data_IF_322060348750
#
_entry.id   IF_322060348750
#
_cell.length_a   1.000
_cell.length_b   1.000
_cell.length_c   1.000
_cell.angle_alpha   90.00
_cell.angle_beta   90.00
_cell.angle_gamma   90.00
#
_symmetry.space_group_name_H-M   'P 1'
#
loop_
_entity.id
_entity.type
_entity.pdbx_description
1 polymer ?
#
# COMPACT_ATOMS: atom_id res chain seq x y z
N UNK A 1 10.31 -33.74 0.00
CA UNK A 1 9.95 -33.10 0.34
C UNK A 1 9.88 -32.45 0.57
N UNK A 2 9.85 -32.11 0.23
CA UNK A 2 9.53 -31.33 0.47
C UNK A 2 9.25 -30.55 0.48
N UNK A 3 8.58 -30.87 0.79
CA UNK A 3 8.59 -29.65 1.26
C UNK A 3 8.38 -29.33 1.19
N UNK A 4 8.46 -30.67 2.12
CA UNK A 4 8.39 -30.09 2.70
C UNK A 4 8.88 -29.19 2.51
N UNK A 5 9.19 -29.11 2.99
CA UNK A 5 9.39 -27.89 3.08
C UNK A 5 8.76 -27.49 3.55
N UNK A 6 8.46 -26.85 4.33
CA UNK A 6 7.16 -26.07 4.45
C UNK A 6 7.52 -25.20 3.55
N UNK A 7 5.57 -24.74 3.56
CA UNK A 7 5.18 -23.48 3.05
C UNK A 7 5.75 -22.29 2.93
N UNK A 8 6.15 -20.83 2.92
CA UNK A 8 6.23 -19.82 3.97
C UNK A 8 5.18 -19.50 4.41
N UNK A 9 4.88 -19.08 5.40
CA UNK A 9 3.26 -18.16 5.71
C UNK A 9 3.19 -17.56 4.85
N UNK A 10 1.71 -17.36 5.05
CA UNK A 10 0.92 -16.22 3.81
C UNK A 10 1.26 -14.80 4.26
N UNK A 11 1.76 -14.44 5.44
CA UNK A 11 2.61 -13.25 5.66
C UNK A 11 3.79 -13.03 4.93
N UNK A 12 4.70 -14.13 5.10
CA UNK A 12 6.10 -14.22 4.45
C UNK A 12 6.42 -13.83 2.94
N UNK A 13 5.39 -14.73 2.57
CA UNK A 13 5.06 -14.66 1.08
C UNK A 13 4.71 -13.39 0.30
N UNK A 14 3.79 -12.39 1.10
CA UNK A 14 3.13 -11.00 0.63
C UNK A 14 1.96 -11.25 -0.37
N UNK A 15 1.10 -10.16 -0.23
CA UNK A 15 -0.12 -10.00 -0.68
C UNK A 15 -0.06 -9.46 -2.21
N UNK A 16 -0.30 -9.62 -3.33
CA UNK A 16 -0.22 -8.88 -4.47
C UNK A 16 -1.28 -8.35 -4.52
N UNK A 17 -1.51 -7.08 -4.83
CA UNK A 17 -2.31 -6.03 -5.14
C UNK A 17 -2.24 -5.21 -5.90
N UNK A 18 -2.99 -4.83 -7.41
CA UNK A 18 -3.18 -4.24 -8.27
C UNK A 18 -1.39 -3.58 -8.38
N UNK A 19 -0.22 -4.97 -8.16
CA UNK A 19 0.95 -4.29 -8.31
C UNK A 19 1.77 -4.15 -7.22
N UNK A 20 1.22 -3.78 -6.16
CA UNK A 20 1.80 -3.58 -4.48
C UNK A 20 1.75 -4.88 -4.50
N UNK A 21 3.17 -5.13 -3.80
CA UNK A 21 3.11 -6.36 -2.73
C UNK A 21 3.08 -5.59 -1.71
N UNK A 22 2.34 -6.47 -0.44
CA UNK A 22 2.07 -6.36 1.19
C UNK A 22 2.78 -7.26 1.51
N UNK A 23 3.68 -6.90 2.31
CA UNK A 23 4.04 -8.04 3.70
C UNK A 23 3.55 -7.91 4.65
N UNK A 24 3.09 -8.62 5.22
CA UNK A 24 2.36 -8.34 6.74
C UNK A 24 3.71 -8.95 7.67
N UNK A 25 3.65 -7.65 8.13
CA UNK A 25 4.72 -7.59 9.55
C UNK A 25 4.44 -7.96 11.03
N UNK A 26 2.69 -7.70 11.07
CA UNK A 26 1.77 -7.75 12.65
C UNK A 26 1.04 -8.92 12.12
N UNK A 27 0.62 -9.79 12.61
CA UNK A 27 -1.07 -10.62 12.43
C UNK A 27 -2.36 -9.54 13.36
N UNK A 28 -1.83 -8.95 14.41
CA UNK A 28 -3.18 -8.71 15.12
C UNK A 28 -2.53 -7.82 15.96
N UNK A 29 -3.32 -6.89 16.32
CA UNK A 29 -3.02 -5.71 17.60
C UNK A 29 -1.61 -4.91 17.64
N UNK A 30 -0.93 -4.77 16.33
CA UNK A 30 -2.22 -4.19 15.09
C UNK A 30 -1.73 -5.04 14.14
N UNK A 31 -2.32 -5.13 13.15
CA UNK A 31 -2.11 -5.89 11.68
C UNK A 31 -1.49 -4.87 10.83
N UNK A 32 -0.60 -5.10 10.45
CA UNK A 32 0.51 -4.40 9.97
C UNK A 32 1.20 -4.79 8.56
N UNK A 33 0.97 -3.97 7.81
CA UNK A 33 1.90 -4.09 6.27
C UNK A 33 2.74 -3.57 5.66
N UNK A 34 3.98 -3.72 5.10
CA UNK A 34 5.28 -2.92 4.96
C UNK A 34 4.28 -3.16 3.31
N UNK A 35 4.82 -1.98 2.58
CA UNK A 35 3.71 -2.27 1.02
C UNK A 35 5.18 -1.60 0.18
N UNK A 36 5.53 -2.56 -1.28
CA UNK A 36 6.43 -2.32 -2.03
C UNK A 36 5.92 -2.19 -3.40
N UNK A 37 6.21 -1.48 -3.80
CA UNK A 37 6.03 -0.91 -5.74
C UNK A 37 6.51 -2.07 -6.03
N UNK A 38 6.83 -2.60 -7.64
CA UNK A 38 7.06 -3.40 -8.41
C UNK A 38 8.72 -3.74 -8.49
N UNK A 39 9.10 -2.54 -8.27
CA UNK A 39 10.47 -1.98 -8.30
C UNK A 39 11.05 -3.00 -7.02
N UNK A 40 10.48 -3.02 -5.99
CA UNK A 40 10.68 -3.47 -4.60
C UNK A 40 11.24 -2.58 -3.62
N UNK A 41 10.87 -1.09 -3.86
CA UNK A 41 10.75 -0.15 -3.08
C UNK A 41 10.23 -0.03 -2.25
N UNK A 42 10.51 0.35 -0.88
CA UNK A 42 9.09 0.65 0.21
C UNK A 42 8.13 1.88 -0.23
N UNK A 43 6.81 1.71 -0.13
CA UNK A 43 6.12 3.09 -0.95
C UNK A 43 5.27 3.07 0.09
N UNK A 44 4.63 2.19 0.78
CA UNK A 44 3.80 2.90 2.11
C UNK A 44 3.46 2.16 3.11
N UNK A 45 3.23 2.23 4.43
CA UNK A 45 3.06 1.37 5.55
C UNK A 45 1.49 1.49 5.71
N UNK A 46 0.57 0.34 5.97
CA UNK A 46 -0.52 0.23 6.55
C UNK A 46 -0.64 -0.63 7.90
N UNK A 47 -1.58 0.41 9.34
CA UNK A 47 -2.16 -0.03 10.51
C UNK A 47 -3.39 -0.35 10.61
N UNK A 48 -3.17 -0.98 11.14
CA UNK A 48 -4.96 -1.37 11.90
C UNK A 48 -4.42 -1.71 13.44
N UNK A 49 -5.54 -0.67 14.25
CA UNK A 49 -4.99 -0.78 15.53
C UNK A 49 -6.01 0.03 16.19
N UNK A 50 -6.55 -0.65 17.61
CA UNK A 50 -7.70 0.32 18.09
C UNK A 50 -8.60 0.66 16.88
N UNK A 51 -8.99 -0.14 16.39
CA UNK A 51 -10.47 0.18 15.21
C UNK A 51 -10.19 1.25 14.17
N UNK A 52 -9.16 1.95 14.29
CA UNK A 52 -8.20 2.89 12.97
C UNK A 52 -7.28 2.09 12.11
N UNK A 53 -7.78 2.36 10.43
CA UNK A 53 -6.86 1.93 9.88
C UNK A 53 -6.51 2.90 9.01
N UNK A 54 -4.71 2.91 9.33
CA UNK A 54 -3.98 4.39 9.12
C UNK A 54 -2.86 3.85 7.65
N UNK A 55 -3.38 4.56 6.83
CA UNK A 55 -1.67 4.21 5.19
C UNK A 55 -0.89 5.79 5.68
N UNK A 56 0.57 5.28 6.00
CA UNK A 56 1.23 6.55 5.88
C UNK A 56 2.13 6.41 4.52
N UNK A 57 2.71 6.99 4.21
CA UNK A 57 3.58 6.73 2.92
C UNK A 57 5.11 7.55 2.96
N UNK A 58 5.98 7.61 2.86
CA UNK A 58 6.35 5.99 2.44
C UNK A 58 6.92 5.14 3.24
N UNK A 59 6.37 5.09 4.78
CA UNK A 59 6.93 4.74 5.50
C UNK A 59 6.45 4.70 6.89
N UNK A 60 6.29 4.22 7.90
CA UNK A 60 5.60 4.58 9.62
C UNK A 60 5.87 5.54 9.48
N UNK A 61 5.22 6.48 10.09
CA UNK A 61 5.73 7.91 10.68
C UNK A 61 5.43 8.97 9.57
N UNK A 62 5.10 8.50 8.45
CA UNK A 62 5.50 9.54 7.20
C UNK A 62 3.83 10.18 7.22
N UNK A 63 3.98 10.79 5.80
CA UNK A 63 2.19 11.43 5.35
C UNK A 63 0.95 10.29 5.56
N UNK A 64 0.09 10.74 6.47
CA UNK A 64 -1.14 9.74 6.26
C UNK A 64 -1.96 10.12 5.24
N UNK A 65 -2.03 8.94 4.29
CA UNK A 65 -3.11 9.67 3.33
C UNK A 65 -4.27 8.94 3.03
N UNK A 66 -4.31 8.28 4.05
CA UNK A 66 -6.06 7.38 4.20
C UNK A 66 -6.17 6.89 5.31
N UNK A 67 -7.71 7.09 5.63
CA UNK A 67 -7.68 6.65 7.23
C UNK A 67 -9.51 5.57 6.91
N UNK A 68 -9.43 4.88 7.80
CA UNK A 68 -10.91 4.35 7.67
C UNK A 68 -11.29 3.87 8.92
N UNK A 69 -12.08 3.04 8.90
CA UNK A 69 -12.99 2.78 10.23
C UNK A 69 -13.45 1.30 10.34
N UNK A 70 -12.71 -0.06 10.17
CA UNK A 70 -13.71 -0.92 9.58
C UNK A 70 -13.73 -1.64 11.20
N UNK A 71 -14.79 -2.95 10.97
CA UNK A 71 -15.10 -3.19 12.11
C UNK A 71 -14.13 -3.62 12.62
N UNK A 72 -13.14 -4.51 12.16
CA UNK A 72 -11.71 -5.04 13.29
C UNK A 72 -11.07 -4.10 14.04
N UNK A 73 -10.87 -4.75 14.93
CA UNK A 73 -10.18 -3.88 15.99
C UNK A 73 -8.63 -3.56 16.23
N UNK A 74 -7.93 -4.84 16.12
CA UNK A 74 -6.83 -4.54 16.03
C UNK A 74 -6.14 -5.62 14.75
N UNK A 75 -7.12 -6.09 14.47
CA UNK A 75 -7.10 -6.78 12.89
C UNK A 75 -8.45 -7.38 12.39
N UNK A 76 -8.24 -6.83 10.78
CA UNK A 76 -9.11 -7.11 10.28
C UNK A 76 -10.33 -8.39 10.06
N UNK A 77 -11.70 -7.94 10.25
CA UNK A 77 -12.47 -9.30 10.42
C UNK A 77 -12.29 -10.01 8.66
N UNK A 78 -12.08 -11.42 8.65
CA UNK A 78 -11.53 -11.72 7.16
C UNK A 78 -12.77 -11.63 5.92
N UNK A 79 -14.01 -10.81 6.23
CA UNK A 79 -14.64 -10.69 5.40
C UNK A 79 -14.12 -9.34 4.91
N UNK A 80 -13.78 -8.43 5.32
CA UNK A 80 -13.82 -6.88 5.08
C UNK A 80 -12.05 -6.70 4.89
N UNK A 81 -11.23 -7.86 4.63
CA UNK A 81 -9.79 -7.44 4.48
C UNK A 81 -9.29 -7.28 3.61
N UNK A 82 -10.06 -8.08 2.59
CA UNK A 82 -9.19 -7.44 0.98
C UNK A 82 -10.14 -6.35 1.06
N UNK A 83 -11.19 -5.75 1.05
CA UNK A 83 -11.90 -4.88 0.70
C UNK A 83 -11.32 -3.34 1.08
N UNK A 84 -10.50 -3.77 2.65
CA UNK A 84 -10.02 -2.40 2.80
C UNK A 84 -8.07 -2.38 2.49
N UNK A 85 -7.87 -3.44 2.16
CA UNK A 85 -6.52 -3.43 1.91
C UNK A 85 -6.41 -2.99 0.19
N UNK A 86 -7.42 -3.12 -0.38
CA UNK A 86 -7.73 -2.80 -2.03
C UNK A 86 -7.96 -1.13 -1.94
N UNK A 87 -8.61 -1.02 -0.85
CA UNK A 87 -8.80 0.63 -0.75
C UNK A 87 -7.51 1.57 -0.87
N UNK A 88 -6.79 0.77 0.04
CA UNK A 88 -5.41 1.07 0.58
C UNK A 88 -4.65 1.44 -0.23
N UNK A 89 -4.19 0.12 -1.11
CA UNK A 89 -3.49 0.10 -2.38
C UNK A 89 -3.41 1.64 -3.28
N UNK A 90 -5.00 1.43 -3.83
CA UNK A 90 -5.93 2.26 -4.71
C UNK A 90 -5.41 3.83 -3.89
N UNK A 91 -5.41 4.12 -3.01
CA UNK A 91 -4.72 5.45 -2.27
C UNK A 91 -3.68 5.97 -2.88
N UNK A 92 -2.42 4.89 -2.47
CA UNK A 92 -1.44 4.69 -2.50
C UNK A 92 -0.91 4.71 -3.63
N UNK A 93 -1.70 4.43 -5.03
CA UNK A 93 -1.12 4.45 -6.33
C UNK A 93 -2.09 5.83 -6.59
N UNK A 94 -2.76 6.60 -6.26
CA UNK A 94 -3.16 7.94 -6.58
C UNK A 94 -1.94 8.45 -5.80
N UNK A 95 -1.86 8.48 -4.81
CA UNK A 95 -0.82 9.52 -4.28
C UNK A 95 0.26 9.67 -5.12
N UNK A 96 1.12 8.51 -5.71
CA UNK A 96 2.30 8.69 -6.39
C UNK A 96 1.88 8.93 -7.81
N UNK A 97 1.01 8.87 -8.12
CA UNK A 97 0.46 9.20 -9.85
C UNK A 97 0.32 10.61 -10.00
N UNK A 98 -0.10 11.18 -8.40
CA UNK A 98 -0.56 12.60 -8.83
C UNK A 98 0.74 12.99 -8.37
N UNK A 99 1.54 12.65 -7.50
CA UNK A 99 3.26 13.30 -7.19
C UNK A 99 3.70 13.19 -8.49
N UNK A 100 3.91 12.32 -9.27
CA UNK A 100 4.62 12.75 -10.24
C UNK A 100 4.29 13.64 -11.57
N UNK A 101 2.90 13.81 -11.74
CA UNK A 101 2.33 14.88 -12.77
C UNK A 101 2.48 16.31 -12.22
N UNK A 102 2.42 16.46 -10.72
CA UNK A 102 2.50 17.42 -9.96
C UNK A 102 4.29 17.82 -10.33
N UNK A 103 5.43 17.13 -9.80
CA UNK A 103 6.78 17.29 -10.23
C UNK A 103 7.16 17.06 -11.71
N UNK A 104 6.22 16.54 -12.29
CA UNK A 104 7.33 16.67 -13.92
C UNK A 104 6.16 16.96 -14.90
N UNK A 105 5.15 17.45 -14.54
CA UNK A 105 4.18 17.61 -16.01
C UNK A 105 4.19 18.81 -15.72
N UNK A 106 4.56 19.64 -15.06
CA UNK A 106 3.93 21.04 -14.79
C UNK A 106 5.43 21.77 -15.56
N UNK A 107 6.53 20.85 -16.10
CA UNK A 107 7.60 21.49 -16.10
C UNK A 107 8.07 21.44 -17.50
N UNK A 108 7.28 20.57 -18.42
CA UNK A 108 7.42 20.07 -19.63
C UNK A 108 6.40 20.50 -20.04
N UNK A 109 5.49 21.10 -19.64
CA UNK A 109 4.13 21.57 -20.72
C UNK A 109 4.36 22.16 -21.28
N UNK A 110 4.69 22.33 -21.16
CA UNK A 110 4.96 23.13 -21.86
C UNK A 110 5.33 22.76 -22.36
N UNK A 111 5.86 23.23 -22.21
CA UNK A 111 6.30 22.60 -22.55
C UNK A 111 6.45 22.03 -23.47
N UNK A 112 6.72 21.90 -23.47
CA UNK A 112 6.32 21.51 -24.69
C UNK A 112 6.61 20.58 -24.71
N UNK A 113 6.37 19.92 -24.74
CA UNK A 113 5.83 19.11 -24.85
C UNK A 113 4.62 19.32 -25.06
N UNK A 114 4.40 18.89 -24.97
CA UNK A 114 3.09 18.47 -25.55
C UNK A 114 3.05 19.08 -26.29
N UNK A 115 3.39 19.67 -26.48
CA UNK A 115 3.10 18.92 -27.07
C UNK A 115 3.12 19.38 -28.08
N UNK A 116 3.41 18.51 -27.55
CA UNK A 116 3.78 18.26 -28.55
C UNK A 116 2.80 17.76 -28.71
N UNK A 117 2.74 17.77 -28.26
CA UNK A 117 2.23 17.06 -28.20
C UNK A 117 1.76 16.67 -29.38
N UNK A 118 1.57 17.35 -28.90
CA UNK A 118 1.16 16.92 -29.83
C UNK A 118 0.83 16.61 -29.76
#
# INVERSE_FOLDING_TARGET
>A
MTDTVEKPKMWELGVMIHGYRLKQTCGACPEQYDVFDDLGQQVAYFRLRHGGFRVDVPDVGGETIFTASPRGDGAFHPEERVYYLTEAVMAVQEYYINRKWDKEDWFDVDANRWTDVE
#
